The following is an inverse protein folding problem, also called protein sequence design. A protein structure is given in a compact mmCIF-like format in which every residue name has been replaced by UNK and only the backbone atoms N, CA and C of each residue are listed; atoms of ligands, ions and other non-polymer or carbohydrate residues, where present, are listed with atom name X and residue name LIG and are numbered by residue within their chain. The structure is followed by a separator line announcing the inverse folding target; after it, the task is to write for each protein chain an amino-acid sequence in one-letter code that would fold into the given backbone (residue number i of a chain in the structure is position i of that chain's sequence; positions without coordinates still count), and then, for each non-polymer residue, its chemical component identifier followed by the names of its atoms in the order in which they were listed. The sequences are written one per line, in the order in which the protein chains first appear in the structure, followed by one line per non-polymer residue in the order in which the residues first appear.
data_IF_636508349535
#
_entry.id   IF_636508349535
#
_cell.length_a   1.000
_cell.length_b   1.000
_cell.length_c   1.000
_cell.angle_alpha   90.00
_cell.angle_beta   90.00
_cell.angle_gamma   90.00
#
_symmetry.space_group_name_H-M   'P 1'
#
loop_
_entity.id
_entity.type
_entity.pdbx_description
1 polymer ?
#
# COMPACT_ATOMS: atom_id res chain seq x y z
N UNK A 1 11.72 -9.86 -14.84
CA UNK A 1 11.18 -10.69 -14.22
C UNK A 1 12.19 -11.43 -13.11
N UNK A 2 11.79 -11.45 -11.86
CA UNK A 2 12.27 -11.56 -10.91
C UNK A 2 13.33 -10.64 -10.27
N UNK A 3 13.19 -9.97 -9.50
CA UNK A 3 12.87 -10.44 -8.09
C UNK A 3 12.20 -9.72 -7.32
N UNK A 4 10.89 -9.64 -6.92
CA UNK A 4 10.27 -9.23 -5.60
C UNK A 4 10.83 -9.66 -4.43
N UNK A 5 11.69 -8.75 -3.58
CA UNK A 5 12.13 -9.16 -2.49
C UNK A 5 10.72 -8.72 -1.42
N UNK A 6 10.33 -9.89 -0.77
CA UNK A 6 9.45 -10.03 0.03
C UNK A 6 10.36 -9.74 1.26
N UNK A 7 10.06 -8.46 2.09
CA UNK A 7 10.44 -8.88 3.56
C UNK A 7 9.09 -9.11 4.51
N UNK A 8 9.37 -10.47 4.60
CA UNK A 8 8.56 -10.87 5.93
C UNK A 8 9.03 -11.03 6.77
N UNK A 9 8.34 -10.18 8.01
CA UNK A 9 9.10 -10.21 9.58
C UNK A 9 7.61 -10.04 9.98
N UNK A 10 7.29 -10.95 10.15
CA UNK A 10 5.98 -11.70 11.53
C UNK A 10 6.44 -12.07 12.55
N UNK A 11 6.90 -11.20 13.43
CA UNK A 11 7.08 -11.93 15.17
C UNK A 11 5.97 -12.05 15.41
N UNK A 12 5.07 -13.29 15.17
CA UNK A 12 3.83 -13.87 16.21
C UNK A 12 4.21 -13.84 17.70
N UNK A 13 3.64 -12.57 18.36
CA UNK A 13 3.29 -12.91 19.94
C UNK A 13 1.85 -14.05 20.43
N UNK A 14 2.45 -15.13 20.92
CA UNK A 14 2.08 -16.21 21.43
C UNK A 14 2.13 -16.22 22.81
N UNK A 15 1.10 -15.49 23.48
CA UNK A 15 0.87 -15.98 24.96
C UNK A 15 -0.19 -17.00 25.26
N UNK A 16 -0.23 -18.45 25.81
CA UNK A 16 -1.45 -19.15 25.82
C UNK A 16 -1.42 -19.52 27.24
N UNK A 17 -2.85 -19.09 27.45
CA UNK A 17 -3.90 -19.74 28.26
C UNK A 17 -4.93 -19.77 27.90
N UNK A 18 -5.60 -20.64 27.80
CA UNK A 18 -7.18 -21.06 27.62
C UNK A 18 -8.40 -20.57 28.01
N UNK A 19 -9.06 -20.78 26.88
CA UNK A 19 -11.06 -20.88 27.06
C UNK A 19 -11.53 -19.91 26.18
N UNK A 20 -11.96 -20.03 25.21
CA UNK A 20 -13.39 -19.62 24.61
C UNK A 20 -13.30 -17.97 23.87
N UNK A 21 -11.91 -17.40 24.07
CA UNK A 21 -11.47 -16.44 23.61
C UNK A 21 -11.22 -16.38 22.11
N UNK A 22 -11.80 -16.46 20.93
CA UNK A 22 -11.70 -16.42 19.85
C UNK A 22 -10.67 -15.93 19.47
N UNK A 23 -9.21 -15.88 19.70
CA UNK A 23 -8.25 -14.77 19.78
C UNK A 23 -8.43 -13.93 18.26
N UNK A 24 -8.82 -12.73 18.64
CA UNK A 24 -9.40 -11.74 17.60
C UNK A 24 -7.74 -11.42 16.79
N UNK A 25 -7.81 -12.08 16.15
CA UNK A 25 -6.45 -11.68 15.28
C UNK A 25 -6.58 -9.97 14.09
N UNK A 26 -6.08 -9.35 14.83
CA UNK A 26 -5.68 -7.90 14.32
C UNK A 26 -5.62 -7.91 13.07
N UNK A 27 -7.07 -7.16 12.24
CA UNK A 27 -6.86 -6.97 10.48
C UNK A 27 -6.32 -6.59 10.11
N UNK A 28 -5.27 -6.46 9.56
CA UNK A 28 -4.54 -6.08 8.38
C UNK A 28 -4.56 -5.64 7.11
N UNK A 29 -5.07 -4.30 6.53
CA UNK A 29 -4.92 -4.37 5.27
C UNK A 29 -3.87 -3.80 4.67
N UNK A 30 -3.31 -4.28 3.62
CA UNK A 30 -2.11 -4.16 2.80
C UNK A 30 -2.36 -3.35 1.40
N UNK A 31 -2.15 -1.77 1.47
CA UNK A 31 -2.64 -1.46 0.19
C UNK A 31 -1.41 -1.76 -0.52
N UNK A 32 -1.77 -1.92 -2.22
CA UNK A 32 -0.92 -2.14 -3.46
C UNK A 32 0.38 -0.69 -3.08
N UNK A 33 1.40 -0.71 -3.64
CA UNK A 33 2.52 0.41 -3.40
C UNK A 33 2.06 0.90 -4.57
N UNK A 34 2.04 2.39 -4.37
CA UNK A 34 1.66 3.77 -5.74
C UNK A 34 -0.36 3.79 -5.12
N UNK A 35 -0.46 3.27 -4.40
CA UNK A 35 -2.12 3.31 -4.03
C UNK A 35 -2.30 4.95 -4.14
N UNK A 36 -1.90 5.80 -2.86
CA UNK A 36 -1.92 7.37 -3.21
C UNK A 36 -1.73 8.14 -4.57
N UNK A 37 -0.84 7.93 -5.44
CA UNK A 37 -0.89 7.78 -7.07
C UNK A 37 -2.02 6.94 -7.68
N UNK A 38 -2.69 5.98 -7.57
CA UNK A 38 -3.65 5.52 -8.07
C UNK A 38 -4.69 6.05 -7.42
N UNK A 39 -4.96 6.87 -6.49
CA UNK A 39 -6.37 7.96 -6.19
C UNK A 39 -5.93 9.02 -6.79
N UNK A 40 -5.04 9.27 -6.99
CA UNK A 40 -5.51 10.51 -8.04
C UNK A 40 -5.10 10.99 -9.08
N UNK A 41 -4.53 9.91 -9.58
CA UNK A 41 -4.75 9.65 -11.63
C UNK A 41 -5.96 9.33 -11.46
N UNK A 42 -7.18 9.52 -10.72
CA UNK A 42 -8.41 8.76 -11.21
C UNK A 42 -9.22 10.45 -11.57
N UNK A 43 -9.48 10.55 -12.27
CA UNK A 43 -10.49 11.67 -12.68
C UNK A 43 -11.95 11.15 -13.67
N UNK A 44 -12.87 11.49 -13.18
CA UNK A 44 -14.51 11.02 -13.44
C UNK A 44 -15.15 9.80 -13.84
N UNK A 45 -14.32 8.50 -13.19
CA UNK A 45 -15.08 7.21 -13.14
C UNK A 45 -14.49 6.52 -11.78
N UNK A 46 -15.49 5.07 -11.65
CA UNK A 46 -15.38 4.68 -10.22
C UNK A 46 -14.02 4.76 -9.97
N UNK A 47 -13.40 4.44 -8.88
CA UNK A 47 -11.74 4.04 -8.61
C UNK A 47 -12.00 2.32 -7.76
N UNK A 48 -11.23 1.91 -8.28
CA UNK A 48 -11.09 0.15 -8.36
C UNK A 48 -9.60 0.41 -7.65
N UNK A 49 -9.81 -0.12 -6.12
CA UNK A 49 -8.97 -0.87 -4.98
C UNK A 49 -8.86 -2.37 -5.03
N UNK A 50 -7.33 -2.55 -5.38
CA UNK A 50 -6.74 -4.05 -5.27
C UNK A 50 -6.02 -3.68 -3.92
N UNK A 51 -6.44 -4.57 -3.02
CA UNK A 51 -5.31 -4.24 -1.68
C UNK A 51 -5.62 -6.06 -1.08
N UNK A 52 -4.25 -6.68 -0.34
CA UNK A 52 -4.38 -7.61 0.54
C UNK A 52 -4.84 -7.49 1.82
N UNK A 53 -5.52 -8.35 2.44
CA UNK A 53 -5.87 -8.04 4.17
C UNK A 53 -5.17 -9.51 4.78
N UNK A 54 -5.25 -9.08 6.01
CA UNK A 54 -4.32 -10.57 7.05
C UNK A 54 -4.96 -10.35 8.16
N UNK A 55 -5.42 -12.13 8.84
CA UNK A 55 -6.00 -11.58 10.12
C UNK A 55 -7.53 -11.73 10.01
N UNK A 56 -7.92 -12.87 9.04
CA UNK A 56 -9.54 -12.86 8.71
C UNK A 56 -9.47 -14.46 8.78
N UNK A 57 -10.54 -15.23 8.97
CA UNK A 57 -10.85 -16.59 8.61
C UNK A 57 -11.37 -16.37 7.13
N UNK A 58 -12.15 -17.65 6.65
CA UNK A 58 -12.88 -17.33 5.23
C UNK A 58 -14.28 -16.96 5.48
N UNK A 59 -14.83 -17.38 6.73
CA UNK A 59 -16.11 -16.98 7.14
C UNK A 59 -15.97 -15.78 7.69
N UNK A 60 -14.87 -14.90 8.13
CA UNK A 60 -15.24 -13.87 8.51
C UNK A 60 -14.58 -12.47 7.69
N UNK A 61 -14.18 -13.30 6.03
CA UNK A 61 -13.91 -12.64 4.98
C UNK A 61 -15.01 -12.07 4.14
N UNK A 62 -15.91 -12.65 4.23
CA UNK A 62 -17.13 -12.53 3.53
C UNK A 62 -17.88 -11.47 4.08
N UNK A 63 -17.58 -11.62 6.16
CA UNK A 63 -18.70 -10.39 6.87
C UNK A 63 -17.66 -9.62 6.74
N UNK A 64 -16.54 -9.60 6.45
CA UNK A 64 -15.59 -7.58 6.15
C UNK A 64 -16.15 -7.84 4.87
N UNK A 65 -16.02 -7.77 4.00
CA UNK A 65 -16.88 -7.68 2.55
C UNK A 65 -18.05 -6.87 2.59
N UNK A 66 -19.01 -7.73 3.15
CA UNK A 66 -20.45 -7.09 3.23
C UNK A 66 -20.19 -5.43 4.44
N UNK A 67 -19.34 -5.68 5.35
CA UNK A 67 -18.97 -4.67 6.31
C UNK A 67 -18.38 -3.14 5.21
N UNK A 68 -17.82 -3.41 4.28
CA UNK A 68 -16.83 -2.58 3.52
C UNK A 68 -18.20 -1.93 2.59
N UNK A 69 -19.47 -2.63 2.39
CA UNK A 69 -20.43 -2.57 1.74
C UNK A 69 -21.50 -1.69 1.98
N UNK A 70 -21.29 -1.45 3.42
CA UNK A 70 -22.19 -0.74 4.24
C UNK A 70 -21.73 0.42 4.15
N UNK A 71 -20.35 0.96 3.85
CA UNK A 71 -20.02 2.41 4.15
C UNK A 71 -20.24 3.19 2.77
N UNK A 72 -20.88 4.66 3.03
CA UNK A 72 -20.98 5.53 1.88
C UNK A 72 -19.64 5.55 0.74
N UNK A 73 -19.95 5.20 -0.14
CA UNK A 73 -19.41 5.42 -1.63
C UNK A 73 -19.07 3.97 -2.11
N UNK A 74 -19.07 3.12 -1.76
CA UNK A 74 -18.37 2.09 -1.88
C UNK A 74 -19.87 1.55 -3.09
N UNK A 75 -19.62 1.03 -4.13
CA UNK A 75 -20.25 0.54 -5.24
C UNK A 75 -20.16 -1.11 -5.07
N UNK A 76 -19.01 -1.65 -4.82
CA UNK A 76 -19.12 -2.93 -4.78
C UNK A 76 -17.50 -3.75 -3.90
N UNK A 77 -17.89 -4.13 -3.35
CA UNK A 77 -16.66 -5.40 -2.92
C UNK A 77 -16.72 -6.62 -2.77
N UNK A 78 -15.36 -7.48 -3.04
CA UNK A 78 -15.14 -8.92 -3.15
C UNK A 78 -14.34 -8.86 -2.58
N UNK A 79 -14.32 -10.44 -1.98
CA UNK A 79 -12.89 -11.16 -1.53
C UNK A 79 -12.66 -12.51 -2.49
N UNK A 80 -11.60 -12.87 -2.64
CA UNK A 80 -10.93 -14.07 -2.67
C UNK A 80 -9.85 -14.52 -2.07
N UNK A 81 -9.87 -15.71 -1.56
CA UNK A 81 -8.81 -16.87 -1.20
C UNK A 81 -7.04 -16.57 -1.54
N UNK A 82 -6.07 -16.15 -1.15
CA UNK A 82 -4.98 -16.50 -1.88
C UNK A 82 -4.08 -17.81 -1.35
N UNK A 83 -3.39 -18.17 -2.33
CA UNK A 83 -2.14 -19.06 -1.97
C UNK A 83 -1.77 -19.40 -0.64
N UNK A 84 -1.52 -18.39 -0.41
CA UNK A 84 -1.05 -18.31 1.28
C UNK A 84 -2.25 -18.21 2.21
N UNK A 85 -1.93 -19.30 3.18
CA UNK A 85 -3.09 -19.61 4.12
C UNK A 85 -3.32 -18.61 5.36
N UNK A 86 -3.88 -17.45 5.23
CA UNK A 86 -4.64 -16.33 6.17
C UNK A 86 -4.18 -15.31 5.65
N UNK A 87 -4.05 -15.13 4.00
CA UNK A 87 -3.74 -13.85 3.71
C UNK A 87 -5.36 -14.11 2.26
N UNK A 88 -6.05 -12.86 2.20
CA UNK A 88 -7.03 -12.58 1.19
C UNK A 88 -6.97 -11.74 0.40
N UNK A 89 -6.61 -11.60 -1.04
CA UNK A 89 -7.02 -10.15 -2.25
C UNK A 89 -8.47 -10.00 -1.93
N UNK A 90 -8.90 -8.76 -1.51
CA UNK A 90 -9.63 -7.87 -1.74
C UNK A 90 -9.59 -6.64 -2.84
N UNK A 91 -11.28 -6.66 -3.74
CA UNK A 91 -11.28 -5.42 -4.90
C UNK A 91 -12.26 -4.70 -4.37
N UNK A 92 -11.91 -3.25 -3.81
CA UNK A 92 -12.94 -2.85 -3.69
C UNK A 92 -13.57 -1.27 -4.77
N UNK A 93 -14.46 -1.22 -4.93
CA UNK A 93 -14.72 -0.07 -6.03
C UNK A 93 -15.60 0.91 -4.99
N UNK A 94 -14.98 2.42 -5.26
CA UNK A 94 -15.79 3.37 -4.97
C UNK A 94 -16.26 4.16 -6.13
N UNK A 95 -17.04 5.08 -5.52
CA UNK A 95 -17.64 6.29 -6.31
C UNK A 95 -16.83 7.41 -6.69
N UNK A 96 -16.73 7.99 -7.72
CA UNK A 96 -15.99 9.19 -8.22
C UNK A 96 -15.84 10.12 -7.07
N UNK A 97 -17.07 10.25 -6.54
CA UNK A 97 -17.13 11.24 -5.87
C UNK A 97 -16.23 11.19 -3.83
N UNK A 98 -15.92 9.47 -3.95
CA UNK A 98 -15.28 9.37 -2.70
C UNK A 98 -14.09 10.07 -2.61
N UNK A 99 -14.45 10.94 -1.46
CA UNK A 99 -12.95 11.68 -1.16
C UNK A 99 -11.75 10.86 -0.10
N UNK A 100 -10.81 12.09 0.40
CA UNK A 100 -9.71 10.63 0.95
C UNK A 100 -10.20 10.03 2.84
N UNK A 101 -10.65 11.31 2.95
CA UNK A 101 -11.41 11.24 4.19
C UNK A 101 -12.37 9.93 4.51
N UNK A 102 -13.16 10.08 3.41
CA UNK A 102 -14.20 9.18 3.28
C UNK A 102 -13.43 7.54 2.98
N UNK A 103 -12.35 7.73 2.03
CA UNK A 103 -12.07 6.22 1.67
C UNK A 103 -11.22 5.56 2.92
N UNK A 104 -10.67 6.52 3.62
CA UNK A 104 -10.26 5.94 5.41
C UNK A 104 -10.88 5.42 5.95
N UNK A 105 -12.37 6.01 6.11
CA UNK A 105 -13.34 6.21 6.74
C UNK A 105 -14.12 4.33 6.55
N UNK A 106 -13.86 3.67 5.09
CA UNK A 106 -14.38 2.62 4.54
C UNK A 106 -13.25 1.48 5.37
N UNK A 107 -12.00 1.87 5.35
CA UNK A 107 -11.26 0.55 6.25
C UNK A 107 -11.80 0.31 7.59
N UNK A 108 -11.21 1.84 8.51
CA UNK A 108 -12.10 1.94 9.44
C UNK A 108 -13.29 1.69 10.16
N UNK A 109 -14.38 1.75 9.99
CA UNK A 109 -15.69 1.24 9.84
C UNK A 109 -16.21 0.04 9.63
N UNK A 110 -15.09 -1.12 8.72
CA UNK A 110 -15.01 -2.37 8.32
C UNK A 110 -14.00 -3.00 9.61
N UNK A 111 -13.49 -2.37 10.69
CA UNK A 111 -12.98 -2.68 11.88
C UNK A 111 -11.30 -3.36 12.34
N UNK A 112 -11.09 -2.51 11.07
CA UNK A 112 -9.05 -2.67 10.50
C UNK A 112 -8.74 -2.20 11.35
N UNK A 113 -7.67 -2.91 12.19
CA UNK A 113 -6.63 -2.54 13.09
C UNK A 113 -5.30 -1.51 12.61
N UNK A 114 -5.12 -2.08 11.50
CA UNK A 114 -3.76 -1.78 11.11
C UNK A 114 -3.82 -1.96 9.09
N UNK A 115 -3.15 -0.81 8.28
CA UNK A 115 -3.06 -0.78 7.58
C UNK A 115 -1.48 -0.27 6.98
N UNK A 116 -0.89 -1.37 6.24
CA UNK A 116 0.35 -1.00 5.46
C UNK A 116 0.11 -0.48 3.96
N UNK A 117 0.93 0.53 4.39
CA UNK A 117 1.12 1.61 3.01
C UNK A 117 2.16 1.35 2.97
N UNK A 118 2.83 0.88 1.65
CA UNK A 118 3.73 0.25 0.91
C UNK A 118 5.03 0.03 1.78
N UNK A 119 5.69 0.28 2.65
CA UNK A 119 6.81 -0.33 3.52
C UNK A 119 7.03 -0.25 4.48
N UNK A 120 5.53 0.75 5.02
CA UNK A 120 5.09 0.95 6.59
C UNK A 120 4.10 0.75 6.85
N UNK A 121 3.66 -0.28 7.69
CA UNK A 121 2.81 -0.12 8.85
C UNK A 121 1.82 0.83 9.77
N UNK A 122 0.92 1.17 9.65
CA UNK A 122 0.21 2.24 10.40
C UNK A 122 -0.79 1.39 11.28
N UNK A 123 -0.89 1.89 13.01
CA UNK A 123 -1.98 1.29 13.63
C UNK A 123 -3.26 2.81 13.05
N UNK A 124 -4.13 1.55 13.32
CA UNK A 124 -5.70 2.98 12.42
C UNK A 124 -5.70 4.39 13.28
N UNK A 125 -5.56 4.24 14.34
CA UNK A 125 -5.47 6.05 15.05
C UNK A 125 -4.49 6.85 13.79
N UNK A 126 -3.40 6.09 13.47
CA UNK A 126 -2.53 7.05 11.98
C UNK A 126 -2.77 6.93 10.83
N UNK A 127 -3.75 5.66 10.94
CA UNK A 127 -4.36 5.79 9.32
C UNK A 127 -5.03 7.45 9.52
N UNK A 128 -5.85 7.24 10.48
CA UNK A 128 -7.49 8.02 11.04
C UNK A 128 -6.68 9.54 10.43
N UNK A 129 -5.29 10.10 11.10
CA UNK A 129 -4.39 10.95 10.67
C UNK A 129 -3.91 11.61 9.52
N UNK A 130 -3.59 10.43 8.74
CA UNK A 130 -3.38 10.45 7.52
C UNK A 130 -3.89 11.35 6.92
N UNK A 131 -3.17 12.64 6.38
CA UNK A 131 -4.32 13.48 5.48
C UNK A 131 -4.04 13.33 3.91
N UNK A 132 -4.95 13.89 3.20
CA UNK A 132 -4.95 13.94 1.50
C UNK A 132 -3.56 14.77 1.13
N UNK A 133 -3.26 16.04 1.88
CA UNK A 133 -1.84 16.26 1.29
C UNK A 133 -0.53 15.62 1.96
N UNK A 134 -0.52 14.66 2.70
CA UNK A 134 0.29 13.50 2.85
C UNK A 134 0.44 12.64 2.21
N UNK A 135 -1.16 12.37 1.81
CA UNK A 135 -0.95 10.98 0.28
C UNK A 135 -0.79 12.05 -0.75
N UNK A 136 -0.45 13.08 -1.25
CA UNK A 136 -0.06 13.90 -2.02
C UNK A 136 1.41 13.96 -1.96
N UNK A 137 1.99 14.26 -1.09
CA UNK A 137 3.55 14.31 -0.69
C UNK A 137 4.33 12.62 -1.24
N UNK A 138 3.28 11.73 -0.81
CA UNK A 138 3.95 9.93 -1.19
C UNK A 138 3.80 9.93 -2.32
N UNK A 139 2.87 10.58 -3.23
CA UNK A 139 2.58 9.96 -4.82
C UNK A 139 3.79 10.78 -5.59
N UNK A 140 4.00 11.91 -5.30
CA UNK A 140 5.47 12.96 -5.36
C UNK A 140 7.03 12.21 -5.09
N UNK A 141 7.18 11.20 -4.26
CA UNK A 141 8.21 10.89 -3.96
C UNK A 141 8.26 9.48 -4.83
N UNK A 142 7.17 8.76 -4.97
CA UNK A 142 6.98 7.51 -5.64
C UNK A 142 6.87 7.55 -7.28
N UNK A 143 6.63 9.32 -7.74
CA UNK A 143 6.64 9.87 -9.18
C UNK A 143 8.32 10.06 -9.12
N UNK A 144 9.12 10.47 -8.37
CA UNK A 144 10.47 10.65 -8.44
C UNK A 144 10.95 10.08 -8.28
N UNK A 145 10.95 9.14 -7.73
CA UNK A 145 11.64 7.54 -7.40
C UNK A 145 11.63 6.74 -9.42
N UNK A 146 10.52 6.75 -9.77
CA UNK A 146 9.66 6.02 -11.19
C UNK A 146 10.60 6.91 -12.25
N UNK A 147 10.18 8.07 -11.94
CA UNK A 147 11.09 8.87 -13.20
C UNK A 147 12.97 8.45 -12.87
N UNK A 148 13.19 8.59 -12.08
CA UNK A 148 14.79 8.25 -12.02
C UNK A 148 15.19 6.91 -12.47
N UNK A 149 14.01 5.78 -12.09
CA UNK A 149 14.07 4.16 -12.22
C UNK A 149 14.27 4.40 -13.96
N UNK A 150 13.18 4.90 -14.33
CA UNK A 150 12.58 5.21 -16.06
C UNK A 150 13.77 5.73 -16.79
N UNK A 151 14.38 6.70 -16.58
CA UNK A 151 15.36 6.93 -17.09
C UNK A 151 16.67 6.38 -17.05
N UNK A 152 17.37 5.34 -16.11
CA UNK A 152 17.77 4.15 -15.22
C UNK A 152 17.81 3.74 -16.42
N UNK A 153 16.84 2.73 -16.73
CA UNK A 153 16.12 2.11 -17.47
C UNK A 153 16.92 2.08 -19.05
N UNK A 154 15.80 3.40 -19.44
CA UNK A 154 16.26 3.40 -20.83
C UNK A 154 17.58 3.83 -21.22
N UNK A 155 18.71 3.93 -20.63
CA UNK A 155 19.87 4.22 -20.14
C UNK A 155 20.56 3.09 -20.45
N UNK A 156 20.80 2.46 -19.38
CA UNK A 156 20.61 0.63 -19.40
C UNK A 156 20.49 0.04 -21.08
N UNK A 157 19.48 0.27 -21.41
CA UNK A 157 18.86 -0.60 -22.78
C UNK A 157 19.32 0.49 -24.11
N UNK A 158 20.11 1.52 -24.06
CA UNK A 158 21.11 2.52 -24.89
C UNK A 158 22.11 2.09 -24.95
N UNK A 159 23.05 1.47 -25.94
CA UNK A 159 24.18 1.03 -26.07
C UNK A 159 25.16 2.59 -25.73
N UNK A 160 24.74 3.50 -26.73
CA UNK A 160 25.15 4.66 -27.01
C UNK A 160 25.31 5.42 -25.80
N UNK A 161 24.28 5.59 -24.75
CA UNK A 161 24.31 6.30 -23.59
C UNK A 161 24.52 5.60 -22.73
N UNK A 162 24.46 4.52 -22.27
CA UNK A 162 25.23 3.47 -21.51
C UNK A 162 27.06 3.66 -21.32
N UNK A 163 27.88 3.89 -22.53
CA UNK A 163 28.50 3.98 -22.47
C UNK A 163 29.07 5.64 -21.99
N UNK A 164 28.49 6.49 -22.78
CA UNK A 164 28.39 8.03 -21.86
C UNK A 164 28.01 8.09 -20.85
N UNK A 165 27.23 6.95 -19.83
CA UNK A 165 27.00 7.41 -18.36
C UNK A 165 27.89 6.51 -17.78
N UNK A 166 28.53 5.68 -18.24
CA UNK A 166 29.92 4.35 -17.56
C UNK A 166 30.77 5.88 -17.42
N UNK A 167 31.50 6.55 -18.40
CA UNK A 167 32.62 7.50 -19.12
C UNK A 167 32.44 8.68 -17.79
N UNK A 168 31.02 9.28 -17.52
CA UNK A 168 31.37 10.21 -17.21
C UNK A 168 30.46 10.07 -15.44
N UNK A 169 30.28 8.50 -15.05
CA UNK A 169 29.92 8.65 -13.41
C UNK A 169 28.46 8.96 -12.92
N UNK A 170 28.01 9.11 -14.16
CA UNK A 170 26.33 8.89 -14.23
C UNK A 170 25.66 7.76 -13.29
N UNK A 171 25.99 7.12 -13.48
CA UNK A 171 25.24 5.78 -13.04
C UNK A 171 25.44 5.91 -11.32
N UNK A 172 26.67 6.89 -10.18
CA UNK A 172 26.91 6.60 -8.88
C UNK A 172 26.43 7.87 -8.65
N UNK A 173 26.03 9.16 -9.43
CA UNK A 173 25.22 9.94 -9.49
C UNK A 173 23.76 9.65 -9.35
N UNK A 174 23.44 9.22 -9.71
CA UNK A 174 21.89 8.63 -10.22
C UNK A 174 21.63 7.38 -8.97
N UNK A 175 22.67 6.63 -8.52
CA UNK A 175 22.31 5.56 -7.45
C UNK A 175 22.21 6.68 -6.22
N UNK A 176 23.02 7.84 -5.94
CA UNK A 176 23.06 8.54 -4.98
C UNK A 176 21.61 9.59 -5.08
N UNK A 177 21.33 10.22 -5.84
CA UNK A 177 19.90 10.51 -6.18
C UNK A 177 18.51 9.94 -5.67
N UNK A 178 18.56 8.02 -6.24
CA UNK A 178 17.95 7.40 -5.85
C UNK A 178 17.45 6.79 -4.92
N UNK A 179 18.70 6.90 -3.56
CA UNK A 179 19.11 6.31 -2.33
C UNK A 179 18.37 7.53 -1.48
N UNK A 180 19.08 8.71 -2.19
CA UNK A 180 18.10 10.04 -1.00
C UNK A 180 16.88 10.28 -1.21
N UNK A 181 15.99 9.79 -2.54
CA UNK A 181 14.60 10.06 -2.70
C UNK A 181 13.99 8.97 -2.55
N UNK A 182 14.37 7.56 -2.14
CA UNK A 182 13.86 6.63 -1.48
C UNK A 182 13.74 6.34 0.38
N UNK A 183 14.95 7.14 0.90
CA UNK A 183 15.81 7.33 2.22
C UNK A 183 14.70 8.06 2.74
N UNK A 184 14.31 9.81 1.68
CA UNK A 184 13.51 10.86 2.31
C UNK A 184 12.16 10.20 2.34
N UNK A 185 11.49 9.67 1.40
CA UNK A 185 10.25 8.60 1.41
C UNK A 185 10.25 7.63 2.62
N UNK A 186 10.91 7.20 3.06
CA UNK A 186 11.38 5.89 4.40
C UNK A 186 10.67 7.07 5.69
N UNK A 187 11.70 8.22 5.35
CA UNK A 187 11.62 9.02 6.83
C UNK A 187 10.39 10.11 6.83
N UNK A 188 9.65 10.18 5.97
CA UNK A 188 8.52 11.05 5.56
C UNK A 188 6.88 9.94 5.93
N UNK A 189 7.24 8.58 5.85
CA UNK A 189 6.43 7.63 6.11
C UNK A 189 6.30 7.05 7.59
N UNK A 190 7.53 7.36 8.15
CA UNK A 190 8.01 7.34 10.05
C UNK A 190 7.52 8.50 10.92
N UNK A 191 7.20 9.79 10.09
CA UNK A 191 7.15 10.86 10.27
C UNK A 191 5.97 11.12 10.69
N UNK A 192 4.88 10.20 9.85
CA UNK A 192 3.17 10.11 10.09
C UNK A 192 2.59 9.05 11.18
N UNK A 193 3.54 8.08 11.83
CA UNK A 193 3.34 7.52 12.56
C UNK A 193 3.15 7.91 14.43
#
# INVERSE_FOLDING_TARGET
MKHFRTILFFALLVNITSINAQQKVAVTVILQNNFCQAYYNHSQTSSKIEYQIAGLTNESSHQFSAELLKSEGVVSSSMSSTTNKGMFTGKLEVNPQTNFEQLKNIFIKAGVAFVNVENEIFQIENWKSFTEEQCTKLSNFNQIIYNIETKRNWILNNPAEKEKAEQNGWFTKNDEYLNKAVNDKKEFLQSIK
#
